data_IF_953708316629
#
_entry.id   IF_953708316629
#
_cell.length_a   1.000
_cell.length_b   1.000
_cell.length_c   1.000
_cell.angle_alpha   90.00
_cell.angle_beta   90.00
_cell.angle_gamma   90.00
#
_symmetry.space_group_name_H-M   'P 1'
#
loop_
_entity.id
_entity.type
_entity.pdbx_description
1 polymer ?
#
# COMPACT_ATOMS: atom_id res chain seq x y z
N UNK A 1 11.00 20.94 -6.95
CA UNK A 1 10.87 20.43 -8.31
C UNK A 1 9.32 20.13 -7.92
N UNK A 2 8.99 20.50 -9.27
CA UNK A 2 7.24 20.12 -9.33
C UNK A 2 7.00 18.54 -9.68
N UNK A 3 5.91 18.71 -8.96
CA UNK A 3 4.80 17.17 -8.64
C UNK A 3 3.43 17.70 -8.83
N UNK A 4 3.32 18.65 -9.75
CA UNK A 4 1.50 18.73 -9.88
C UNK A 4 1.41 17.30 -10.68
N UNK A 5 1.39 16.63 -10.28
CA UNK A 5 1.49 15.12 -11.56
C UNK A 5 0.08 14.57 -10.47
N UNK A 6 -0.95 14.54 -11.40
CA UNK A 6 -1.96 13.90 -11.12
C UNK A 6 -2.07 12.45 -11.22
N UNK A 7 -1.86 11.48 -9.79
CA UNK A 7 -1.23 10.62 -9.80
C UNK A 7 -2.42 9.64 -10.19
N UNK A 8 -2.45 8.82 -11.11
CA UNK A 8 -3.56 8.35 -11.31
C UNK A 8 -3.82 7.35 -10.55
N UNK A 9 -4.99 6.58 -9.57
CA UNK A 9 -5.75 6.36 -8.18
C UNK A 9 -5.66 4.64 -8.88
N UNK A 10 -5.45 4.53 -10.15
CA UNK A 10 -5.61 2.97 -10.43
C UNK A 10 -4.17 2.48 -10.65
N UNK A 11 -3.45 3.48 -11.30
CA UNK A 11 -1.42 2.39 -11.20
C UNK A 11 -1.77 2.58 -9.44
N UNK A 12 -1.59 3.53 -8.44
CA UNK A 12 -1.22 3.58 -7.58
C UNK A 12 -1.95 2.00 -6.61
N UNK A 13 -3.13 1.62 -6.82
CA UNK A 13 -3.72 0.14 -6.50
C UNK A 13 -3.29 -1.17 -7.23
N UNK A 14 -2.87 -0.67 -8.35
CA UNK A 14 -2.06 -2.28 -9.20
C UNK A 14 -0.60 -2.13 -8.69
N UNK A 15 0.05 -0.60 -7.99
CA UNK A 15 1.33 -1.07 -7.57
C UNK A 15 0.90 -1.74 -5.78
N UNK A 16 -0.23 -1.40 -5.22
CA UNK A 16 -0.20 -1.68 -3.97
C UNK A 16 -0.81 -3.73 -3.95
N UNK A 17 -1.15 -3.50 -5.39
CA UNK A 17 -1.88 -5.17 -5.55
C UNK A 17 -0.50 -6.27 -5.72
N UNK A 18 0.70 -6.17 -6.33
CA UNK A 18 2.06 -6.30 -6.25
C UNK A 18 2.71 -6.22 -5.21
N UNK A 19 2.76 -5.48 -4.54
CA UNK A 19 2.95 -5.42 -3.22
C UNK A 19 2.89 -4.62 -2.09
N UNK A 20 1.92 -4.74 -1.08
CA UNK A 20 1.93 -3.36 0.13
C UNK A 20 3.15 -2.97 0.34
N UNK A 21 2.69 -1.00 0.35
CA UNK A 21 3.21 -0.23 0.57
C UNK A 21 3.82 0.55 -0.50
N UNK A 22 4.16 -0.27 -2.01
CA UNK A 22 4.57 0.47 -2.93
C UNK A 22 3.83 1.27 -3.51
N UNK A 23 2.23 1.23 -3.85
CA UNK A 23 1.08 2.12 -4.39
C UNK A 23 1.39 3.85 -3.21
N UNK A 24 1.33 3.72 -2.06
CA UNK A 24 1.80 4.81 -1.03
C UNK A 24 3.10 5.11 -1.44
N UNK A 25 3.95 4.88 -1.73
CA UNK A 25 5.34 5.42 -2.37
C UNK A 25 5.09 5.97 -4.01
N UNK A 26 4.30 5.40 -4.35
CA UNK A 26 4.06 6.10 -5.68
C UNK A 26 3.45 7.34 -5.46
N UNK A 27 2.06 7.69 -4.75
CA UNK A 27 1.38 8.19 -4.24
C UNK A 27 2.40 9.50 -3.59
N UNK A 28 3.80 9.46 -2.89
CA UNK A 28 4.67 10.46 -2.62
C UNK A 28 4.25 10.22 -1.04
N UNK A 29 3.72 9.23 -0.75
CA UNK A 29 3.75 8.70 0.95
C UNK A 29 4.68 7.96 1.37
N UNK A 30 5.81 8.01 0.94
CA UNK A 30 7.14 7.33 1.51
C UNK A 30 7.04 7.00 2.97
N UNK A 31 6.46 7.33 3.73
CA UNK A 31 6.57 7.02 5.46
C UNK A 31 5.44 6.14 6.00
N UNK A 32 4.61 5.66 5.10
CA UNK A 32 3.39 4.78 5.00
C UNK A 32 3.95 3.72 4.25
N UNK A 33 4.09 4.22 3.25
CA UNK A 33 4.88 2.67 2.01
C UNK A 33 5.66 2.29 2.77
N UNK A 34 6.89 2.51 3.32
CA UNK A 34 7.81 2.16 4.11
C UNK A 34 7.19 1.56 5.20
N UNK A 35 6.43 1.78 5.86
CA UNK A 35 5.66 1.04 6.88
C UNK A 35 4.70 0.07 6.86
N UNK A 36 4.06 0.43 5.89
CA UNK A 36 3.37 -0.43 4.49
C UNK A 36 4.38 -1.86 4.00
N UNK A 37 5.04 -1.72 3.98
CA UNK A 37 6.64 -2.66 3.77
C UNK A 37 7.07 -3.28 5.36
N UNK A 38 6.98 -2.84 6.16
CA UNK A 38 7.40 -3.61 6.93
C UNK A 38 6.31 -4.16 7.80
N UNK A 39 5.18 -3.96 7.98
CA UNK A 39 4.25 -4.76 8.05
C UNK A 39 3.79 -5.94 7.36
N UNK A 40 4.14 -5.36 5.92
CA UNK A 40 3.91 -6.63 4.72
C UNK A 40 4.92 -7.94 5.38
N UNK A 41 6.14 -7.50 5.93
CA UNK A 41 7.45 -8.54 5.77
C UNK A 41 7.35 -9.24 7.05
N UNK A 42 6.39 -8.61 8.12
CA UNK A 42 6.08 -8.80 9.41
C UNK A 42 4.81 -10.09 9.48
N UNK A 43 4.21 -9.63 8.76
CA UNK A 43 3.24 -10.71 8.25
C UNK A 43 3.02 -12.14 7.62
N UNK A 44 4.05 -11.95 6.96
CA UNK A 44 4.88 -12.84 5.50
C UNK A 44 5.44 -13.45 6.77
N UNK A 45 6.40 -13.22 7.71
CA UNK A 45 7.35 -13.96 8.65
C UNK A 45 6.37 -14.87 9.73
N UNK A 46 5.09 -14.22 9.71
CA UNK A 46 3.99 -14.96 10.45
C UNK A 46 2.86 -15.94 10.31
N UNK A 47 3.58 -16.15 8.86
CA UNK A 47 2.74 -17.13 7.92
C UNK A 47 3.14 -18.63 8.53
N UNK A 48 4.02 -18.69 9.21
CA UNK A 48 4.04 -20.11 9.99
C UNK A 48 3.08 -20.30 10.96
N UNK A 49 2.20 -19.47 11.34
CA UNK A 49 1.67 -19.55 13.07
C UNK A 49 0.16 -19.57 12.34
N UNK A 50 -0.06 -19.75 11.29
CA UNK A 50 -1.45 -19.70 10.60
C UNK A 50 -1.97 -18.42 10.56
N UNK A 51 -1.78 -17.19 11.63
CA UNK A 51 -2.41 -15.99 11.76
C UNK A 51 -2.09 -15.20 10.66
N UNK A 52 -0.17 -15.69 9.84
CA UNK A 52 -0.06 -15.27 8.73
C UNK A 52 -1.04 -14.72 7.44
N UNK A 53 -1.72 -16.64 7.64
CA UNK A 53 -2.00 -16.75 6.47
C UNK A 53 -3.85 -16.09 6.52
N UNK A 54 -4.15 -15.53 7.46
CA UNK A 54 -5.36 -14.72 7.00
C UNK A 54 -5.05 -13.11 7.44
N UNK A 55 -4.07 -13.25 7.97
CA UNK A 55 -3.95 -11.86 8.23
C UNK A 55 -3.63 -10.79 7.28
N UNK A 56 -2.61 -11.36 6.18
CA UNK A 56 -1.72 -10.77 5.13
C UNK A 56 -2.99 -10.32 3.72
N UNK A 57 -3.65 -11.71 3.76
CA UNK A 57 -4.90 -10.96 2.48
C UNK A 57 -5.69 -9.60 2.90
N UNK A 58 -6.18 -9.73 4.19
CA UNK A 58 -6.74 -8.80 5.00
C UNK A 58 -5.91 -7.36 4.64
N UNK A 59 -4.30 -7.48 5.44
CA UNK A 59 -4.10 -6.28 4.98
C UNK A 59 -3.50 -5.87 4.15
N UNK A 60 -3.26 -6.82 2.79
CA UNK A 60 -3.02 -6.29 1.53
C UNK A 60 -4.62 -6.02 1.08
N UNK A 61 -5.59 -6.25 1.17
CA UNK A 61 -6.60 -5.32 0.67
C UNK A 61 -6.64 -4.37 1.26
N UNK A 62 -6.78 -4.10 2.32
CA UNK A 62 -6.25 -2.85 3.36
C UNK A 62 -5.70 -1.58 3.19
N UNK A 63 -4.38 -2.57 2.33
CA UNK A 63 -3.41 -1.58 2.01
C UNK A 63 -3.71 -1.20 -0.03
N UNK A 64 -4.72 -1.83 -0.51
CA UNK A 64 -5.20 -1.52 -1.92
C UNK A 64 -6.29 -0.20 -1.49
N UNK A 65 -7.12 -0.46 -0.18
CA UNK A 65 -8.21 0.94 0.39
C UNK A 65 -7.37 2.46 0.86
N UNK A 66 -6.54 1.59 1.29
CA UNK A 66 -5.54 3.52 1.70
C UNK A 66 -4.85 4.15 1.25
N UNK A 67 -4.35 3.46 0.00
CA UNK A 67 -3.84 4.25 -1.25
C UNK A 67 -5.33 4.82 -2.15
N UNK A 68 -6.20 3.95 -2.56
CA UNK A 68 -7.70 4.57 -3.30
C UNK A 68 -7.80 5.89 -2.29
N UNK A 69 -7.67 5.27 -1.33
CA UNK A 69 -8.69 6.78 -0.38
C UNK A 69 -7.09 8.24 -0.14
N UNK A 70 -6.02 7.87 -0.49
CA UNK A 70 -4.94 8.31 -0.36
C UNK A 70 -4.81 9.34 -1.33
N UNK A 71 -5.19 8.52 -2.57
CA UNK A 71 -5.12 9.04 -4.18
C UNK A 71 -6.03 9.70 -4.31
N UNK A 72 -7.57 9.83 -3.99
CA UNK A 72 -8.04 10.43 -4.05
C UNK A 72 -8.15 11.49 -3.60
N UNK A 73 -7.71 11.62 -2.68
CA UNK A 73 -7.32 12.75 -1.39
C UNK A 73 -6.63 13.86 -2.30
N UNK A 74 -5.46 13.35 -2.78
CA UNK A 74 -4.48 13.63 -3.51
C UNK A 74 -4.67 14.44 -4.88
N UNK A 75 -6.01 14.14 -5.78
CA UNK A 75 -6.49 14.65 -6.81
C UNK A 75 -7.74 15.26 -6.76
N UNK A 76 -8.07 15.41 -5.50
CA UNK A 76 -9.46 16.33 -5.23
C UNK A 76 -8.62 17.53 -4.35
#
# INVERSE_FOLDING_TARGET
MEQNKQKSPIIAIILSFIFPGLGQTYIGQQQKGVLFIVIGICLVLMIYILIGIVLYPLFWLYSMYDVYTSATKLNA
#
